data_IF_465616678467
#
_entry.id   IF_465616678467
#
_cell.length_a   1.000
_cell.length_b   1.000
_cell.length_c   1.000
_cell.angle_alpha   90.00
_cell.angle_beta   90.00
_cell.angle_gamma   90.00
#
_symmetry.space_group_name_H-M   'P 1'
#
loop_
_entity.id
_entity.type
_entity.pdbx_description
1 polymer ?
#
# COMPACT_ATOMS: atom_id res chain seq x y z
N UNK A 1 -9.16 -8.25 -7.45
CA UNK A 1 -8.87 -6.17 -7.27
C UNK A 1 -7.88 -6.20 -8.84
N UNK A 2 -8.00 -4.98 -8.89
CA UNK A 2 -6.76 -4.73 -9.94
C UNK A 2 -5.20 -4.12 -9.70
N UNK A 3 -4.48 -5.07 -9.72
CA UNK A 3 -3.02 -4.68 -9.47
C UNK A 3 -2.29 -4.11 -10.54
N UNK A 4 -1.96 -2.47 -10.10
CA UNK A 4 -0.85 -2.20 -11.01
C UNK A 4 0.41 -2.07 -10.35
N UNK A 5 1.48 -2.44 -11.25
CA UNK A 5 2.76 -2.00 -10.66
C UNK A 5 3.50 -0.96 -10.80
N UNK A 6 3.96 -0.04 -9.85
CA UNK A 6 4.33 0.85 -9.99
C UNK A 6 6.05 0.82 -10.67
N UNK A 7 6.44 2.12 -10.97
CA UNK A 7 7.92 2.44 -11.27
C UNK A 7 8.79 1.83 -10.73
N UNK A 8 8.51 1.47 -8.94
CA UNK A 8 9.24 0.35 -7.81
C UNK A 8 9.04 -1.02 -7.94
N UNK A 9 9.87 -2.09 -8.81
CA UNK A 9 9.61 -2.99 -9.10
C UNK A 9 9.31 -3.87 -7.33
N UNK A 10 7.89 -4.83 -7.50
CA UNK A 10 7.19 -5.16 -6.44
C UNK A 10 6.46 -4.44 -5.75
N UNK A 11 6.42 -3.30 -5.96
CA UNK A 11 5.24 -2.32 -5.03
C UNK A 11 4.23 -2.58 -6.24
N UNK A 12 3.01 -1.83 -5.16
CA UNK A 12 1.84 -2.12 -6.56
C UNK A 12 0.75 -1.34 -5.64
N UNK A 13 -0.05 -0.08 -6.25
CA UNK A 13 -1.20 0.35 -6.51
C UNK A 13 -2.33 -0.80 -6.97
N UNK A 14 -3.11 -1.07 -5.99
CA UNK A 14 -4.00 -2.04 -5.59
C UNK A 14 -5.65 -0.93 -5.66
N UNK A 15 -6.54 -1.67 -6.41
CA UNK A 15 -7.80 -0.79 -6.59
C UNK A 15 -8.78 -1.86 -6.21
N UNK A 16 -9.80 -2.01 -4.91
CA UNK A 16 -11.11 -2.46 -5.35
C UNK A 16 -11.87 -2.69 -6.57
N UNK A 17 -12.13 -3.88 -6.76
CA UNK A 17 -13.64 -4.19 -8.06
C UNK A 17 -14.84 -4.22 -7.44
N UNK A 18 -15.22 -3.06 -7.57
CA UNK A 18 -17.01 -2.42 -6.85
C UNK A 18 -17.74 -3.47 -7.54
N UNK A 19 -18.38 -4.20 -6.51
CA UNK A 19 -19.88 -4.64 -7.07
C UNK A 19 -21.13 -3.96 -6.79
N UNK A 20 -21.61 -3.22 -7.47
CA UNK A 20 -22.63 -1.68 -7.08
C UNK A 20 -24.06 -2.33 -7.20
N UNK A 21 -24.82 -1.96 -5.87
CA UNK A 21 -26.20 -1.79 -6.15
C UNK A 21 -26.76 -0.96 -5.33
N UNK A 22 -28.18 -0.66 -5.47
CA UNK A 22 -28.85 0.64 -4.61
C UNK A 22 -28.66 1.48 -3.21
N UNK A 23 -27.86 -0.10 -2.90
CA UNK A 23 -27.57 0.29 -1.19
C UNK A 23 -26.11 0.88 -1.26
N UNK A 24 -25.09 0.62 -2.12
CA UNK A 24 -24.11 0.78 -2.18
C UNK A 24 -23.57 0.07 -3.03
N UNK A 25 -22.26 -0.04 -2.70
CA UNK A 25 -21.51 -0.98 -2.99
C UNK A 25 -20.39 -2.23 -2.30
N UNK A 26 -20.00 -3.66 -2.38
CA UNK A 26 -19.28 -4.70 -2.17
C UNK A 26 -18.27 -4.60 -2.85
N UNK A 27 -16.58 -4.43 -2.10
CA UNK A 27 -15.49 -4.74 -2.98
C UNK A 27 -14.82 -5.66 -1.77
N UNK A 28 -13.79 -6.37 -2.37
CA UNK A 28 -12.99 -6.70 -1.74
C UNK A 28 -11.74 -6.16 -1.43
N UNK A 29 -11.15 -6.12 -0.59
CA UNK A 29 -9.82 -4.64 -0.52
C UNK A 29 -8.64 -5.84 0.07
N UNK A 30 -8.66 -6.92 0.59
CA UNK A 30 -7.47 -8.11 0.52
C UNK A 30 -8.02 -9.54 0.00
N UNK A 31 -7.30 -10.26 -0.92
CA UNK A 31 -7.68 -11.63 -1.20
C UNK A 31 -6.06 -12.35 -1.03
N UNK A 32 -6.34 -13.45 -0.37
CA UNK A 32 -5.10 -13.92 0.10
C UNK A 32 -4.68 -14.68 -1.24
N UNK A 33 -5.55 -15.75 -1.94
CA UNK A 33 -5.32 -15.85 -3.67
C UNK A 33 -5.05 -15.00 -4.01
N UNK A 34 -5.40 -13.68 -4.59
CA UNK A 34 -5.04 -12.94 -5.31
C UNK A 34 -3.85 -12.37 -4.78
N UNK A 35 -2.97 -12.01 -4.32
CA UNK A 35 -1.76 -12.03 -3.43
C UNK A 35 -1.18 -12.87 -3.86
N UNK A 36 -1.52 -14.19 -3.47
CA UNK A 36 -0.63 -15.16 -4.20
C UNK A 36 -0.28 -15.42 -5.38
N UNK A 37 -1.05 -15.04 -6.56
CA UNK A 37 -1.51 -15.20 -7.89
C UNK A 37 -0.75 -14.10 -8.49
N UNK A 38 -0.27 -12.98 -7.53
CA UNK A 38 1.19 -12.15 -7.96
C UNK A 38 2.60 -12.29 -7.43
N UNK A 39 2.51 -13.34 -6.47
CA UNK A 39 4.07 -13.39 -5.91
C UNK A 39 4.15 -12.69 -4.75
N UNK A 40 3.04 -12.00 -3.97
CA UNK A 40 3.07 -11.09 -3.08
C UNK A 40 2.55 -11.49 -1.90
N UNK A 41 3.39 -10.94 -0.69
CA UNK A 41 3.31 -11.64 1.06
C UNK A 41 1.52 -11.30 0.77
N UNK A 42 1.10 -12.27 0.66
CA UNK A 42 -0.70 -12.63 1.74
C UNK A 42 -0.46 -12.85 3.24
N UNK A 43 0.27 -13.30 4.01
CA UNK A 43 0.11 -13.18 5.51
C UNK A 43 0.52 -11.88 5.88
N UNK A 44 -0.36 -11.57 6.48
CA UNK A 44 -0.46 -9.83 7.47
C UNK A 44 -0.83 -10.52 8.83
N UNK A 45 0.50 -10.27 9.67
CA UNK A 45 0.26 -10.73 10.70
C UNK A 45 -0.33 -9.71 12.07
N UNK A 46 -0.44 -8.45 11.56
CA UNK A 46 -0.56 -7.13 12.11
C UNK A 46 -1.40 -6.29 11.17
N UNK A 47 -2.74 -5.64 11.82
CA UNK A 47 -3.44 -4.13 11.61
C UNK A 47 -3.57 -3.57 12.38
N UNK A 48 -3.21 -2.13 11.83
CA UNK A 48 -3.08 -1.24 12.70
C UNK A 48 -3.85 0.29 11.99
N UNK A 49 -4.41 1.57 13.09
CA UNK A 49 -5.25 2.31 12.58
C UNK A 49 -4.41 3.68 12.92
N UNK A 50 -4.23 4.45 11.90
CA UNK A 50 -3.88 6.03 12.76
C UNK A 50 -4.58 6.91 12.42
N UNK A 51 -5.13 8.01 12.82
CA UNK A 51 -5.43 9.13 12.41
C UNK A 51 -5.02 10.57 13.04
N UNK A 52 -4.73 11.31 11.61
CA UNK A 52 -4.48 12.80 11.92
C UNK A 52 -4.80 13.63 12.17
N UNK A 53 -5.13 14.27 13.24
CA UNK A 53 -5.94 15.60 13.34
C UNK A 53 -5.43 16.73 12.73
N UNK A 54 -4.40 16.98 12.49
CA UNK A 54 -4.29 18.00 11.75
C UNK A 54 -3.97 17.82 9.68
N UNK A 55 -4.34 18.63 8.99
CA UNK A 55 -3.80 18.43 7.49
C UNK A 55 -2.12 18.49 7.50
N UNK A 56 -1.62 18.20 6.94
CA UNK A 56 -0.15 18.49 6.88
C UNK A 56 0.51 17.58 7.60
N UNK A 57 -0.11 16.81 8.75
CA UNK A 57 0.62 15.61 9.48
C UNK A 57 1.79 14.80 8.51
N UNK A 58 2.58 14.92 8.91
CA UNK A 58 3.79 13.95 8.13
C UNK A 58 4.05 12.77 9.33
N UNK A 59 4.32 11.23 8.65
CA UNK A 59 4.70 10.22 9.30
C UNK A 59 5.42 9.44 8.05
N UNK A 60 6.67 9.35 8.74
CA UNK A 60 7.89 8.56 8.01
C UNK A 60 9.26 9.54 8.28
N UNK A 61 10.62 9.19 7.51
CA UNK A 61 10.17 7.45 6.38
C UNK A 61 10.68 6.53 7.51
N UNK A 62 9.75 5.55 7.54
CA UNK A 62 9.89 4.59 8.46
C UNK A 62 11.07 2.94 7.46
N UNK A 63 12.08 2.54 8.28
CA UNK A 63 12.64 1.84 7.32
C UNK A 63 12.36 0.62 8.76
N UNK A 64 12.81 -0.88 8.04
CA UNK A 64 12.44 -1.89 9.21
C UNK A 64 14.07 -2.39 8.28
N UNK A 65 15.13 -2.81 8.83
CA UNK A 65 16.26 -3.49 8.15
C UNK A 65 15.98 -5.01 9.01
N UNK A 66 16.65 -6.27 8.46
CA UNK A 66 16.69 -7.17 8.66
C UNK A 66 17.21 -7.48 10.09
N UNK A 67 16.93 -8.26 11.05
CA UNK A 67 15.33 -9.50 10.28
C UNK A 67 14.09 -8.84 10.61
N UNK A 68 13.89 -7.35 10.45
CA UNK A 68 12.35 -6.87 11.28
C UNK A 68 11.71 -6.47 9.39
N UNK A 69 12.01 -6.66 9.05
CA UNK A 69 11.64 -6.32 7.48
C UNK A 69 9.87 -6.82 7.43
N UNK A 70 8.87 -5.55 7.26
CA UNK A 70 7.71 -5.54 6.93
C UNK A 70 7.25 -5.13 5.63
N UNK A 71 6.42 -5.76 5.14
CA UNK A 71 5.82 -5.62 4.12
C UNK A 71 4.25 -5.00 4.14
N UNK A 72 3.41 -3.80 3.87
CA UNK A 72 2.60 -3.53 4.44
C UNK A 72 1.47 -2.84 3.16
N UNK A 73 0.21 -3.27 3.50
CA UNK A 73 -1.08 -2.45 2.67
C UNK A 73 -1.52 -1.36 2.97
N UNK A 74 -1.42 -0.68 2.27
CA UNK A 74 -1.45 1.17 3.19
C UNK A 74 -2.74 1.28 2.95
N UNK A 75 -3.86 1.90 3.06
CA UNK A 75 -5.14 2.75 2.40
C UNK A 75 -5.84 3.85 3.58
N UNK A 76 -6.24 4.77 2.45
CA UNK A 76 -7.05 5.62 3.45
C UNK A 76 -8.32 5.59 3.24
N UNK A 77 -9.09 4.96 4.60
CA UNK A 77 -10.38 4.90 5.10
C UNK A 77 -10.88 6.51 5.42
N UNK A 78 -10.30 7.36 5.55
CA UNK A 78 -11.26 8.75 5.91
C UNK A 78 -10.32 9.70 5.11
N UNK A 79 -11.11 10.71 4.28
CA UNK A 79 -10.04 11.55 4.25
C UNK A 79 -9.02 11.19 2.80
N UNK A 80 -8.09 11.86 2.78
CA UNK A 80 -6.98 11.72 1.92
C UNK A 80 -5.37 11.74 2.40
N UNK A 81 -4.68 11.00 1.71
CA UNK A 81 -3.11 11.25 2.38
C UNK A 81 -2.27 10.94 0.81
N UNK A 82 -1.36 11.53 0.93
CA UNK A 82 0.05 10.97 -0.24
C UNK A 82 0.62 10.27 0.56
N UNK A 83 0.73 8.72 0.28
CA UNK A 83 1.44 7.67 0.54
C UNK A 83 2.88 7.80 -0.55
N UNK A 84 3.63 7.58 0.38
CA UNK A 84 5.41 7.50 -0.39
C UNK A 84 6.42 6.55 -0.17
N UNK A 85 6.65 5.70 -0.75
CA UNK A 85 7.44 5.01 -0.21
C UNK A 85 8.86 5.17 -1.16
N UNK A 86 10.27 4.61 -0.56
CA UNK A 86 11.21 4.77 -1.11
C UNK A 86 11.81 3.19 -1.12
N UNK A 87 12.37 3.17 -2.69
CA UNK A 87 13.06 1.86 -2.33
C UNK A 87 15.11 1.86 -1.67
N UNK A 88 15.05 0.98 -0.41
CA UNK A 88 15.65 1.35 0.11
C UNK A 88 16.68 0.04 0.11
N UNK A 89 16.46 -1.22 -1.25
CA UNK A 89 17.15 -2.32 -1.52
C UNK A 89 18.84 -1.49 -2.52
N UNK A 90 20.07 -1.83 -1.76
CA UNK A 90 21.21 -1.94 -2.47
C UNK A 90 20.94 -2.54 -4.12
N UNK A 91 20.94 -3.64 -4.08
CA UNK A 91 20.96 -4.11 -5.51
C UNK A 91 19.82 -3.83 -6.31
N UNK A 92 19.00 -2.61 -6.19
CA UNK A 92 17.27 -2.13 -6.78
C UNK A 92 18.20 -1.19 -7.90
N UNK A 93 17.49 -1.63 -8.81
CA UNK A 93 17.91 -1.28 -10.36
C UNK A 93 17.65 0.74 -9.83
N UNK A 94 16.21 0.51 -9.33
CA UNK A 94 15.58 1.70 -8.25
C UNK A 94 15.99 2.32 -7.14
N UNK A 95 16.93 1.53 -6.84
CA UNK A 95 17.40 2.25 -5.27
C UNK A 95 17.50 4.00 -5.22
N UNK A 96 17.17 4.39 -4.30
CA UNK A 96 16.83 5.78 -4.02
C UNK A 96 16.05 6.25 -4.68
N UNK A 97 15.55 5.84 -4.99
CA UNK A 97 14.20 6.18 -6.13
C UNK A 97 12.83 5.98 -5.03
N UNK A 98 11.66 6.99 -5.11
CA UNK A 98 10.63 7.20 -4.53
C UNK A 98 9.50 6.86 -5.76
N UNK A 99 7.86 6.82 -5.37
CA UNK A 99 6.45 6.82 -5.95
C UNK A 99 5.76 7.39 -4.69
N UNK A 100 5.26 7.77 -4.99
CA UNK A 100 4.07 8.83 -4.67
C UNK A 100 2.80 8.60 -4.87
N UNK A 101 1.16 8.14 -4.43
CA UNK A 101 -0.11 7.84 -4.39
C UNK A 101 -0.83 8.86 -3.73
N UNK A 102 -1.28 9.39 -4.03
CA UNK A 102 -2.97 9.34 -3.63
C UNK A 102 -3.93 8.23 -2.79
N UNK A 103 -4.21 8.58 -1.50
CA UNK A 103 -4.92 7.17 -1.23
C UNK A 103 -6.20 8.50 -0.40
N UNK A 104 -6.86 7.75 -0.89
CA UNK A 104 -8.51 8.65 -0.65
C UNK A 104 -9.93 8.03 -0.22
N UNK A 105 -10.36 8.06 0.60
CA UNK A 105 -11.78 7.52 0.98
C UNK A 105 -12.62 7.07 -0.17
N UNK A 106 -12.70 7.79 -1.18
CA UNK A 106 -13.00 8.34 -2.61
C UNK A 106 -12.99 6.53 -3.39
N UNK A 107 -11.40 7.29 -3.94
CA UNK A 107 -10.71 6.02 -4.96
C UNK A 107 -10.11 5.04 -4.07
N UNK A 108 -10.20 4.70 -2.87
CA UNK A 108 -10.03 3.65 -1.88
C UNK A 108 -8.70 2.29 -2.39
N UNK A 109 -8.01 3.34 -3.28
CA UNK A 109 -6.36 2.80 -3.68
C UNK A 109 -5.97 2.33 -2.16
N UNK A 110 -4.89 1.32 -2.35
CA UNK A 110 -4.31 0.82 -1.49
C UNK A 110 -2.60 0.39 -1.91
N UNK A 111 -2.14 0.67 -0.88
CA UNK A 111 -0.51 0.88 -1.65
C UNK A 111 0.51 -0.05 -0.92
N UNK A 112 0.62 -1.31 -1.61
CA UNK A 112 1.22 -2.41 -1.24
C UNK A 112 2.69 -2.09 -1.13
N UNK A 113 3.76 -1.89 0.26
CA UNK A 113 4.64 -1.59 0.61
C UNK A 113 5.72 -2.89 0.61
N UNK A 114 6.89 -3.83 -0.26
CA UNK A 114 7.15 -4.71 -0.17
C UNK A 114 8.22 -4.27 1.36
N UNK A 115 8.78 -5.39 1.55
CA UNK A 115 10.41 -5.43 2.66
C UNK A 115 11.42 -4.52 1.52
N UNK A 116 11.84 -4.19 2.74
CA UNK A 116 13.31 -3.50 1.88
C UNK A 116 12.73 -2.17 1.43
N UNK A 117 11.39 -1.78 1.81
CA UNK A 117 11.41 -0.02 1.33
C UNK A 117 11.57 0.87 2.40
N UNK A 118 11.23 2.05 2.35
CA UNK A 118 11.03 2.87 4.04
C UNK A 118 9.79 3.77 3.51
#
# INVERSE_FOLDING_TARGET
MLFTETPLPGAYLIEPERLSDERGFFARTFCEQEFDAHGLLSRFVQCSISFNVRKGTLRGMHYQAAPHEETKLVRGTQGALCDVLVDMRPDSPTYLQWYAAELTAENRKALYIPAGFA
#
